data_IF_060135130767
#
_entry.id   IF_060135130767
#
_cell.length_a   1.000
_cell.length_b   1.000
_cell.length_c   1.000
_cell.angle_alpha   90.00
_cell.angle_beta   90.00
_cell.angle_gamma   90.00
#
_symmetry.space_group_name_H-M   'P 1'
#
loop_
_entity.id
_entity.type
_entity.pdbx_description
1 polymer ?
#
# COMPACT_ATOMS: atom_id res chain seq x y z
N UNK A 1 17.26 -7.16 26.86
CA UNK A 1 16.28 -7.28 25.66
C UNK A 1 15.71 -8.38 26.37
N UNK A 2 14.06 -7.93 25.84
CA UNK A 2 12.83 -9.05 26.22
C UNK A 2 13.25 -9.84 25.16
N UNK A 3 13.27 -11.04 25.29
CA UNK A 3 13.27 -12.55 24.63
C UNK A 3 12.30 -12.51 24.09
N UNK A 4 11.39 -12.16 23.02
CA UNK A 4 10.31 -12.32 22.53
C UNK A 4 10.63 -13.57 21.68
N UNK A 5 9.40 -14.42 21.38
CA UNK A 5 9.62 -15.45 21.05
C UNK A 5 10.06 -15.48 19.22
N UNK A 6 9.40 -14.76 18.49
CA UNK A 6 9.38 -14.12 17.58
C UNK A 6 10.88 -12.83 16.97
N UNK A 7 11.76 -12.42 16.13
CA UNK A 7 12.36 -11.56 15.24
C UNK A 7 11.01 -11.43 14.41
N UNK A 8 11.53 -9.84 14.29
CA UNK A 8 10.73 -9.42 12.81
C UNK A 8 12.07 -9.07 12.09
N UNK A 9 11.57 -9.44 10.79
CA UNK A 9 12.90 -9.23 9.42
C UNK A 9 12.06 -7.95 8.59
N UNK A 10 11.01 -6.97 9.14
CA UNK A 10 11.07 -5.95 8.41
C UNK A 10 9.57 -5.84 8.19
N UNK A 11 8.95 -4.71 7.07
CA UNK A 11 7.76 -5.24 6.96
C UNK A 11 7.47 -5.47 5.86
N UNK A 12 6.49 -7.10 6.03
CA UNK A 12 6.46 -7.74 4.82
C UNK A 12 5.70 -7.22 3.49
N UNK A 13 4.12 -6.31 3.94
CA UNK A 13 3.33 -5.18 3.23
C UNK A 13 2.96 -4.30 3.83
N UNK A 14 2.32 -3.01 3.36
CA UNK A 14 1.60 -2.73 4.05
C UNK A 14 0.11 -2.50 2.63
N UNK A 15 -1.20 -2.66 3.08
CA UNK A 15 -2.24 -2.32 2.31
C UNK A 15 -2.91 -1.53 2.46
N UNK A 16 -3.26 -0.96 1.59
CA UNK A 16 -4.38 0.45 1.55
C UNK A 16 -5.35 0.24 0.56
N UNK A 17 -6.62 0.97 0.43
CA UNK A 17 -7.62 1.08 -0.32
C UNK A 17 -7.24 2.32 -1.13
N UNK A 18 -7.87 1.96 -2.56
CA UNK A 18 -7.56 3.19 -3.61
C UNK A 18 -8.91 3.14 -4.38
N UNK A 19 -8.78 4.05 -5.33
CA UNK A 19 -9.90 4.52 -5.97
C UNK A 19 -10.19 3.84 -7.39
N UNK A 20 -9.20 3.87 -7.87
CA UNK A 20 -8.78 3.18 -9.12
C UNK A 20 -7.32 2.70 -9.27
N UNK A 21 -7.38 1.22 -9.35
CA UNK A 21 -6.43 0.88 -9.72
C UNK A 21 -5.44 1.40 -10.42
N UNK A 22 -5.17 1.26 -11.70
CA UNK A 22 -4.75 1.93 -12.61
C UNK A 22 -4.01 3.28 -12.52
N UNK A 23 -4.93 4.23 -12.05
CA UNK A 23 -4.41 5.45 -11.72
C UNK A 23 -3.35 5.59 -10.64
N UNK A 24 -3.58 4.55 -9.50
CA UNK A 24 -2.68 4.29 -8.62
C UNK A 24 -1.37 3.97 -8.64
N UNK A 25 -1.64 2.76 -9.88
CA UNK A 25 -0.20 2.44 -10.15
C UNK A 25 0.48 3.42 -11.07
N UNK A 26 0.08 3.72 -11.87
CA UNK A 26 0.40 4.63 -12.90
C UNK A 26 1.03 6.11 -11.78
N UNK A 27 0.48 6.20 -11.47
CA UNK A 27 0.95 7.69 -9.99
C UNK A 27 2.12 7.32 -9.54
N UNK A 28 2.49 5.88 -8.78
CA UNK A 28 3.71 5.42 -8.21
C UNK A 28 4.49 5.25 -8.88
N UNK A 29 4.37 4.49 -9.69
CA UNK A 29 5.27 4.64 -11.16
C UNK A 29 6.19 5.71 -11.50
N UNK A 30 5.39 6.72 -11.90
CA UNK A 30 6.05 7.57 -11.92
C UNK A 30 6.27 8.88 -11.14
N UNK A 31 6.05 8.78 -10.03
CA UNK A 31 6.49 9.99 -8.92
C UNK A 31 7.36 8.99 -7.84
N UNK A 32 7.43 7.91 -7.52
CA UNK A 32 8.58 7.27 -6.69
C UNK A 32 8.84 6.11 -7.29
N UNK A 33 8.92 5.99 -8.88
CA UNK A 33 9.76 4.72 -9.44
C UNK A 33 9.01 3.17 -8.92
N UNK A 34 7.95 3.59 -7.98
CA UNK A 34 7.69 2.20 -8.30
C UNK A 34 7.54 1.08 -9.57
N UNK A 35 8.28 -0.02 -9.02
CA UNK A 35 7.65 -1.23 -10.09
C UNK A 35 6.41 -2.06 -9.53
N UNK A 36 5.12 -2.04 -10.85
CA UNK A 36 4.05 -2.80 -10.61
C UNK A 36 4.82 -4.33 -10.43
N UNK A 37 4.48 -4.99 -9.42
CA UNK A 37 4.93 -6.30 -9.19
C UNK A 37 3.88 -7.80 -9.99
N UNK A 38 2.41 -7.76 -9.69
CA UNK A 38 1.41 -8.17 -9.08
C UNK A 38 0.18 -7.45 -9.11
N UNK A 39 -1.16 -8.18 -9.86
CA UNK A 39 -2.51 -7.90 -8.89
C UNK A 39 -3.10 -9.12 -9.53
N UNK A 40 -4.23 -9.40 -8.92
CA UNK A 40 -4.99 -10.36 -8.42
C UNK A 40 -6.18 -10.20 -8.81
N UNK A 41 -7.84 -10.86 -9.03
CA UNK A 41 -8.61 -10.33 -8.27
C UNK A 41 -9.33 -11.21 -8.42
N UNK A 42 -10.09 -11.23 -7.27
CA UNK A 42 -10.87 -12.02 -6.64
C UNK A 42 -12.82 -11.77 -6.47
N UNK A 43 -13.59 -12.64 -6.15
CA UNK A 43 -14.97 -12.25 -6.48
C UNK A 43 -15.33 -12.40 -4.99
N UNK A 44 -15.16 -13.61 -4.29
CA UNK A 44 -14.97 -13.68 -2.71
C UNK A 44 -13.87 -13.42 -1.82
N UNK A 45 -14.09 -12.62 -0.50
CA UNK A 45 -12.97 -12.11 0.36
C UNK A 45 -12.32 -13.44 0.76
N UNK A 46 -10.96 -13.87 0.96
CA UNK A 46 -10.54 -15.18 1.23
C UNK A 46 -10.81 -15.35 3.21
N UNK A 47 -10.74 -14.20 3.87
CA UNK A 47 -10.84 -14.86 4.99
C UNK A 47 -12.26 -14.95 5.24
N UNK A 48 -13.11 -14.50 4.78
CA UNK A 48 -14.32 -14.49 5.31
C UNK A 48 -15.52 -15.27 4.24
N UNK A 49 -15.23 -15.47 3.06
CA UNK A 49 -16.09 -15.96 1.95
C UNK A 49 -17.20 -15.24 1.47
N UNK A 50 -17.13 -13.89 2.03
CA UNK A 50 -18.52 -12.59 1.62
C UNK A 50 -18.06 -12.78 -0.11
N UNK A 51 -19.05 -12.53 -0.96
CA UNK A 51 -18.83 -12.05 -1.91
C UNK A 51 -18.88 -10.77 -1.72
N UNK A 52 -17.55 -9.99 -2.75
CA UNK A 52 -17.35 -8.72 -2.31
C UNK A 52 -16.03 -8.87 -3.77
N UNK A 53 -16.12 -8.73 -4.60
CA UNK A 53 -15.49 -8.24 -6.00
C UNK A 53 -14.48 -7.55 -5.65
N UNK A 54 -12.92 -7.89 -5.81
CA UNK A 54 -11.79 -6.99 -5.78
C UNK A 54 -10.97 -7.23 -6.87
N UNK A 55 -10.09 -5.60 -6.77
CA UNK A 55 -8.93 -5.66 -7.53
C UNK A 55 -8.03 -5.42 -6.52
N UNK A 56 -6.54 -6.49 -6.14
CA UNK A 56 -5.55 -5.92 -5.01
C UNK A 56 -4.25 -5.62 -6.27
N UNK A 57 -3.62 -5.07 -6.06
CA UNK A 57 -2.50 -3.86 -6.93
C UNK A 57 -1.67 -4.67 -6.02
N UNK A 58 0.25 -5.06 -5.89
CA UNK A 58 0.93 -4.79 -5.23
C UNK A 58 2.37 -3.64 -6.13
N UNK A 59 3.10 -3.05 -5.40
CA UNK A 59 3.69 -2.13 -5.72
C UNK A 59 5.10 -2.49 -5.53
N UNK A 60 6.77 -2.43 -5.55
CA UNK A 60 7.92 -2.67 -5.03
C UNK A 60 8.15 -1.45 -4.26
N UNK A 61 7.93 -1.60 -2.85
CA UNK A 61 8.60 -0.22 -2.22
C UNK A 61 9.99 -0.35 -1.58
N UNK A 62 10.99 -1.22 -2.76
CA UNK A 62 12.31 -1.30 -2.34
C UNK A 62 12.78 -2.40 -0.76
N UNK A 63 13.91 -2.98 -0.98
CA UNK A 63 14.13 -3.68 -0.06
C UNK A 63 13.08 -4.71 0.26
N UNK A 64 12.81 -5.56 -0.45
CA UNK A 64 11.72 -6.66 -0.55
C UNK A 64 10.67 -5.98 0.14
N UNK A 65 9.88 -4.76 0.48
CA UNK A 65 9.06 -4.38 0.99
C UNK A 65 8.32 -4.17 -0.16
N UNK A 66 6.94 -4.03 0.39
CA UNK A 66 5.73 -4.50 -1.08
C UNK A 66 4.29 -3.21 -0.49
N UNK A 67 3.92 -2.38 -1.44
CA UNK A 67 2.83 -1.67 -1.04
C UNK A 67 2.03 -2.08 -2.22
N UNK A 68 0.67 -2.16 -1.53
CA UNK A 68 -0.59 -2.73 -2.36
C UNK A 68 -1.73 -1.99 -2.22
N UNK A 69 -2.41 -2.30 -2.67
CA UNK A 69 -3.50 -1.53 -2.87
C UNK A 69 -4.93 -2.34 -3.27
N UNK A 70 -6.26 -1.85 -2.59
CA UNK A 70 -7.43 -2.63 -3.04
C UNK A 70 -8.49 -1.98 -3.84
N UNK A 71 -8.70 -1.85 -4.77
CA UNK A 71 -9.84 -1.19 -5.59
C UNK A 71 -11.26 -2.53 -5.42
N UNK A 72 -12.16 -1.65 -4.29
CA UNK A 72 -13.57 -2.16 -3.85
C UNK A 72 -14.54 -1.58 -4.73
N UNK A 73 -15.17 -2.19 -5.80
CA UNK A 73 -16.23 -1.33 -6.69
C UNK A 73 -17.32 -1.13 -5.76
N UNK A 74 -17.94 -2.35 -4.88
CA UNK A 74 -19.15 -2.44 -4.25
C UNK A 74 -19.24 -1.70 -2.99
N UNK A 75 -17.73 -1.01 -2.39
CA UNK A 75 -18.16 -0.23 -1.55
C UNK A 75 -18.10 1.19 -1.56
N UNK A 76 -18.87 1.94 -0.74
CA UNK A 76 -19.41 2.94 -0.59
C UNK A 76 -18.01 4.00 -0.53
N UNK A 77 -17.90 5.70 -1.44
CA UNK A 77 -16.24 5.93 -1.83
C UNK A 77 -16.18 6.21 -0.57
N UNK A 78 -14.58 5.91 -0.90
CA UNK A 78 -13.67 6.01 -0.27
C UNK A 78 -13.15 7.18 1.09
N UNK A 79 -13.47 7.35 2.20
CA UNK A 79 -13.09 8.52 2.68
C UNK A 79 -11.62 8.33 4.22
N UNK A 80 -11.81 9.48 4.81
CA UNK A 80 -10.44 9.09 5.72
C UNK A 80 -11.15 8.84 7.06
N UNK A 81 -10.29 8.32 7.93
CA UNK A 81 -10.57 8.45 9.47
C UNK A 81 -11.14 10.06 9.69
N UNK A 82 -12.47 10.20 10.28
CA UNK A 82 -12.99 11.58 10.43
C UNK A 82 -12.21 11.89 12.03
N UNK A 83 -12.38 10.71 12.96
CA UNK A 83 -11.26 10.81 14.42
C UNK A 83 -10.00 11.48 14.30
N UNK A 84 -9.60 10.52 12.79
CA UNK A 84 -8.07 10.53 13.30
C UNK A 84 -7.41 11.99 12.35
N UNK A 85 -6.47 13.00 13.47
CA UNK A 85 -6.34 14.17 12.37
C UNK A 85 -5.23 14.30 11.52
N UNK A 86 -5.28 15.29 10.60
CA UNK A 86 -4.98 15.16 9.22
C UNK A 86 -3.25 14.69 9.12
N UNK A 87 -2.33 15.05 10.11
CA UNK A 87 -0.85 14.85 10.50
C UNK A 87 -0.91 13.42 10.79
N UNK A 88 -1.29 12.37 11.17
CA UNK A 88 -1.20 11.12 11.52
C UNK A 88 -0.84 10.60 10.80
N UNK A 89 -2.12 10.32 9.76
CA UNK A 89 -2.15 9.16 8.71
C UNK A 89 -0.88 9.41 8.15
N UNK A 90 0.39 9.07 8.04
CA UNK A 90 1.73 9.41 7.10
C UNK A 90 1.68 7.89 6.41
N UNK A 91 2.62 7.77 5.57
CA UNK A 91 3.84 6.68 4.91
C UNK A 91 5.36 7.37 4.86
N UNK A 92 6.01 6.75 5.45
CA UNK A 92 7.59 7.66 4.88
C UNK A 92 8.15 6.39 4.20
N UNK A 93 8.96 7.07 3.21
CA UNK A 93 9.75 6.12 3.12
C UNK A 93 11.37 6.68 2.84
N UNK A 94 12.19 5.24 2.88
CA UNK A 94 13.99 5.75 3.35
C UNK A 94 13.95 6.14 1.94
N UNK A 95 15.27 7.11 1.64
CA UNK A 95 16.01 6.87 0.91
C UNK A 95 17.73 7.25 1.06
N UNK A 96 18.11 7.00 0.29
CA UNK A 96 19.75 6.48 0.74
C UNK A 96 20.76 8.03 0.95
N UNK A 97 19.87 9.43 0.50
CA UNK A 97 20.36 10.79 0.82
C UNK A 97 19.72 11.40 0.64
N UNK A 98 20.01 12.72 1.42
CA UNK A 98 19.48 14.50 1.31
C UNK A 98 19.47 14.74 -0.28
N UNK A 99 20.49 14.40 -0.89
CA UNK A 99 19.85 15.15 -2.64
C UNK A 99 18.88 14.34 -2.87
N UNK A 100 18.53 12.88 -2.77
CA UNK A 100 17.54 11.87 -3.39
C UNK A 100 16.46 12.75 -2.54
N UNK A 101 16.29 12.63 -1.76
CA UNK A 101 15.05 13.49 -0.81
C UNK A 101 14.83 14.51 -1.54
N UNK A 102 15.38 15.67 -1.55
CA UNK A 102 15.56 16.90 -2.55
C UNK A 102 15.21 16.53 -4.04
N UNK A 103 15.55 15.84 -4.81
CA UNK A 103 15.46 15.17 -6.25
C UNK A 103 13.84 14.59 -6.45
N UNK A 104 13.32 14.65 -5.32
CA UNK A 104 11.65 13.96 -5.00
C UNK A 104 10.84 15.30 -4.61
N UNK A 105 11.10 16.13 -4.91
CA UNK A 105 10.05 17.11 -4.66
C UNK A 105 9.67 17.82 -5.62
#
# INVERSE_FOLDING_TARGET
MSAHPIQLAGIHHAAYRCRDARETVDWYGRMLGMRYTTAFAEDHVPSTGQHDPYMHVCLDAGNDNILAFFELPNQPEMGRDANTPTWVQHLAFKVASLEELKAAK
#
